data_IF_988996089918
#
_entry.id   IF_988996089918
#
_cell.length_a   1.000
_cell.length_b   1.000
_cell.length_c   1.000
_cell.angle_alpha   90.00
_cell.angle_beta   90.00
_cell.angle_gamma   90.00
#
_symmetry.space_group_name_H-M   'P 1'
#
loop_
_entity.id
_entity.type
_entity.pdbx_description
1 polymer ?
#
# COMPACT_ATOMS: atom_id res chain seq x y z
N UNK A 1 4.80 9.56 3.72
CA UNK A 1 5.34 9.02 3.41
C UNK A 1 5.69 7.57 3.18
N UNK A 2 5.25 6.61 4.36
CA UNK A 2 5.33 5.21 4.67
C UNK A 2 4.71 4.12 3.27
N UNK A 3 3.68 4.69 2.54
CA UNK A 3 2.75 4.17 2.08
C UNK A 3 3.84 4.13 0.55
N UNK A 4 4.50 5.55 0.12
CA UNK A 4 5.20 5.10 -1.01
C UNK A 4 6.57 4.64 -0.77
N UNK A 5 7.45 4.27 0.23
CA UNK A 5 8.31 3.02 0.34
C UNK A 5 7.74 1.67 0.35
N UNK A 6 6.47 1.85 0.96
CA UNK A 6 5.52 0.19 0.74
C UNK A 6 5.71 0.05 -1.18
N UNK A 7 5.24 0.81 -1.59
CA UNK A 7 5.28 0.85 -3.10
C UNK A 7 6.85 0.55 -4.11
N UNK A 8 7.43 1.34 -3.19
CA UNK A 8 8.75 1.27 -3.97
C UNK A 8 9.16 0.22 -3.82
N UNK A 9 9.19 -0.40 -2.77
CA UNK A 9 10.20 -1.96 -2.17
C UNK A 9 9.36 -2.70 -2.89
N UNK A 10 8.08 -2.61 -2.86
CA UNK A 10 7.32 -3.84 -4.01
C UNK A 10 7.93 -3.73 -5.60
N UNK A 11 8.05 -2.77 -5.95
CA UNK A 11 8.84 -2.60 -7.21
C UNK A 11 10.10 -3.13 -7.33
N UNK A 12 11.01 -2.77 -6.58
CA UNK A 12 12.06 -3.07 -6.35
C UNK A 12 12.82 -5.00 -6.04
N UNK A 13 11.47 -5.53 -5.38
CA UNK A 13 11.65 -6.73 -4.91
C UNK A 13 10.09 -7.82 -5.13
N UNK A 14 9.25 -7.55 -6.59
CA UNK A 14 8.44 -7.88 -6.98
C UNK A 14 7.88 -9.52 -6.15
N UNK A 15 9.42 -10.34 -6.22
CA UNK A 15 9.18 -11.77 -5.82
C UNK A 15 9.06 -11.85 -4.64
N UNK A 16 9.37 -10.72 -3.60
CA UNK A 16 8.97 -10.53 -2.14
C UNK A 16 7.66 -10.61 -1.67
N UNK A 17 7.10 -10.25 -2.54
CA UNK A 17 5.56 -9.74 -2.15
C UNK A 17 4.41 -10.60 -2.64
N UNK A 18 3.64 -10.94 -1.79
CA UNK A 18 2.38 -12.00 -1.60
C UNK A 18 0.99 -10.96 -1.59
N UNK A 19 1.42 -9.65 -0.86
CA UNK A 19 0.36 -8.29 -1.42
C UNK A 19 1.02 -7.46 -0.69
N UNK A 20 0.28 -6.36 -0.88
CA UNK A 20 0.84 -4.81 -0.61
C UNK A 20 -0.38 -3.84 0.21
N UNK A 21 -0.41 -3.09 1.13
CA UNK A 21 -1.36 -2.23 1.52
C UNK A 21 -0.85 -0.95 1.54
N UNK A 22 -1.47 0.21 0.95
CA UNK A 22 -0.75 1.53 1.43
C UNK A 22 -2.39 2.32 1.64
N UNK A 23 -1.55 3.33 2.32
CA UNK A 23 -2.49 4.18 2.76
C UNK A 23 -2.21 5.39 2.33
N UNK A 24 -3.18 6.14 1.23
CA UNK A 24 -2.92 7.17 0.36
C UNK A 24 -1.47 7.58 -0.05
N UNK A 25 -0.64 7.02 -0.33
CA UNK A 25 0.45 7.87 -1.17
C UNK A 25 0.28 8.04 -2.17
N UNK A 26 1.13 9.23 -2.43
CA UNK A 26 1.32 10.23 -3.35
C UNK A 26 2.05 10.06 -4.48
N UNK A 27 3.12 10.03 -4.45
CA UNK A 27 4.12 9.90 -5.31
C UNK A 27 4.79 8.95 -6.15
N UNK A 28 4.71 7.71 -5.63
CA UNK A 28 5.25 6.14 -6.49
C UNK A 28 3.89 5.75 -6.44
N UNK A 29 3.88 5.57 -8.28
CA UNK A 29 2.87 4.91 -8.96
C UNK A 29 2.37 3.31 -8.59
N UNK A 30 1.76 3.00 -8.93
CA UNK A 30 1.37 0.98 -8.74
C UNK A 30 1.76 0.61 -10.06
N UNK A 31 2.17 -0.96 -9.51
CA UNK A 31 2.40 -1.47 -10.13
C UNK A 31 1.37 -2.64 -10.97
N UNK A 32 1.36 -2.41 -12.24
CA UNK A 32 0.17 -3.01 -12.89
C UNK A 32 0.41 -4.06 -14.07
N UNK A 33 1.51 -5.11 -13.78
CA UNK A 33 1.83 -6.17 -14.24
C UNK A 33 1.48 -7.10 -13.41
N UNK A 34 0.20 -6.97 -12.18
CA UNK A 34 -0.59 -7.87 -11.81
C UNK A 34 0.41 -9.44 -11.12
N UNK A 35 1.77 -8.83 -10.79
CA UNK A 35 2.37 -10.07 -9.98
C UNK A 35 1.79 -10.30 -9.03
N UNK A 36 1.38 -9.16 -7.85
CA UNK A 36 0.49 -9.16 -6.64
C UNK A 36 -0.28 -8.25 -6.34
N UNK A 37 -1.38 -8.09 -5.49
CA UNK A 37 -2.58 -7.67 -5.22
C UNK A 37 -2.17 -6.70 -4.02
N UNK A 38 -2.57 -5.17 -4.98
CA UNK A 38 -2.35 -4.52 -4.37
C UNK A 38 -4.30 -3.58 -3.62
N UNK A 39 -4.16 -3.66 -2.43
CA UNK A 39 -5.11 -2.25 -1.71
C UNK A 39 -4.71 -1.38 -1.21
N UNK A 40 -5.36 -0.18 -1.99
CA UNK A 40 -5.22 1.21 -1.55
C UNK A 40 -6.10 1.75 -1.00
N UNK A 41 -6.11 2.31 0.02
CA UNK A 41 -7.03 3.24 0.41
C UNK A 41 -6.65 5.03 0.19
N UNK A 42 -7.91 5.87 -0.20
CA UNK A 42 -7.48 7.09 -0.99
C UNK A 42 -8.49 7.82 0.31
N UNK A 43 -7.72 8.85 0.51
CA UNK A 43 -8.13 9.89 0.94
C UNK A 43 -8.79 10.60 0.19
N UNK A 44 -10.07 11.30 0.42
CA UNK A 44 -10.74 12.96 -0.18
C UNK A 44 -10.20 14.23 0.60
N UNK A 45 -8.95 13.98 0.54
CA UNK A 45 -8.02 15.46 0.64
C UNK A 45 -8.14 16.61 -0.54
N UNK A 46 -8.21 17.48 0.14
CA UNK A 46 -7.75 19.10 -0.62
C UNK A 46 -6.75 19.32 -1.18
N UNK A 47 -5.31 19.47 -0.34
CA UNK A 47 -4.15 19.56 -0.18
C UNK A 47 -3.19 18.50 -0.79
N UNK A 48 -3.61 16.83 0.11
CA UNK A 48 -2.83 15.70 -0.20
C UNK A 48 -3.41 15.20 -1.48
N UNK A 49 -2.66 15.55 -2.70
CA UNK A 49 -3.23 14.86 -4.00
C UNK A 49 -1.93 13.77 -4.02
N UNK A 50 -2.10 12.57 -5.11
CA UNK A 50 -1.36 12.14 -5.44
C UNK A 50 -1.03 12.40 -7.00
N UNK A 51 0.14 12.76 -7.50
CA UNK A 51 0.84 13.02 -8.15
C UNK A 51 -0.11 12.08 -10.15
N UNK A 52 -0.22 13.05 -10.99
CA UNK A 52 -0.52 12.07 -11.99
C UNK A 52 0.00 10.47 -12.15
N UNK A 53 -0.59 9.93 -12.40
CA UNK A 53 -0.56 8.37 -12.79
C UNK A 53 -0.45 7.91 -11.73
N UNK A 54 -0.01 8.27 -10.63
CA UNK A 54 0.19 7.50 -9.46
C UNK A 54 -0.96 6.18 -9.04
N UNK A 55 -2.33 6.37 -9.68
CA UNK A 55 -3.41 5.92 -9.72
C UNK A 55 -3.38 5.72 -10.45
N UNK A 56 -3.97 4.69 -11.45
CA UNK A 56 -4.33 4.13 -12.62
C UNK A 56 -5.67 4.32 -12.59
N UNK A 57 -6.12 4.33 -13.76
CA UNK A 57 -7.86 4.20 -14.38
C UNK A 57 -8.23 3.31 -13.74
N UNK A 58 -9.40 2.78 -13.36
CA UNK A 58 -10.36 1.89 -12.50
C UNK A 58 -10.64 0.85 -13.68
N UNK A 59 -10.00 0.80 -14.56
CA UNK A 59 -10.04 -0.63 -15.59
C UNK A 59 -8.81 -1.37 -15.58
N UNK A 60 -7.79 -0.64 -15.27
CA UNK A 60 -6.35 -0.97 -15.57
C UNK A 60 -6.09 -1.95 -13.77
N UNK A 61 -6.91 -1.00 -12.90
CA UNK A 61 -6.71 -1.92 -11.59
C UNK A 61 -7.35 -2.82 -11.51
N UNK A 62 -9.02 -2.93 -12.30
CA UNK A 62 -9.50 -3.81 -12.46
C UNK A 62 -8.66 -5.26 -12.60
N UNK A 63 -8.09 -4.78 -14.20
CA UNK A 63 -7.28 -5.84 -14.75
C UNK A 63 -6.00 -6.40 -13.93
N UNK A 64 -5.40 -5.67 -13.54
CA UNK A 64 -3.79 -5.46 -12.63
C UNK A 64 -4.33 -6.07 -10.93
N UNK A 65 -5.77 -6.51 -10.74
CA UNK A 65 -5.62 -7.20 -9.39
C UNK A 65 -5.46 -5.86 -8.53
N UNK A 66 -6.14 -4.71 -8.46
CA UNK A 66 -5.57 -3.33 -7.71
C UNK A 66 -7.02 -3.02 -6.84
N UNK A 67 -7.12 -3.13 -5.89
CA UNK A 67 -8.54 -2.53 -5.15
C UNK A 67 -7.83 -1.24 -4.31
N UNK A 68 -8.82 0.00 -5.30
CA UNK A 68 -8.93 1.15 -4.62
C UNK A 68 -10.29 1.60 -4.08
N UNK A 69 -10.18 1.54 -2.63
CA UNK A 69 -10.88 2.16 -1.70
C UNK A 69 -10.81 3.28 -1.67
N UNK A 70 -11.80 4.30 -1.98
CA UNK A 70 -12.20 5.66 -2.32
C UNK A 70 -12.62 5.95 -0.79
N UNK A 71 -12.22 6.65 -0.12
CA UNK A 71 -12.75 6.81 1.19
C UNK A 71 -13.56 8.67 1.51
N UNK A 72 -14.23 8.55 2.45
CA UNK A 72 -14.33 10.11 2.77
C UNK A 72 -13.56 10.85 3.81
N UNK A 73 -12.38 10.59 3.89
CA UNK A 73 -11.18 10.86 5.11
C UNK A 73 -10.44 11.83 4.30
N UNK A 74 -9.72 12.45 5.15
CA UNK A 74 -8.67 13.71 4.93
C UNK A 74 -7.52 12.62 4.96
N UNK A 75 -6.42 12.59 4.46
CA UNK A 75 -4.68 12.13 4.69
C UNK A 75 -4.75 11.67 6.09
N UNK A 76 -4.86 12.84 7.15
CA UNK A 76 -4.72 13.03 8.55
C UNK A 76 -5.58 12.28 9.49
N UNK A 77 -6.67 11.79 9.06
CA UNK A 77 -7.67 10.97 9.68
C UNK A 77 -7.31 9.20 9.35
N UNK A 78 -6.40 9.06 8.54
CA UNK A 78 -6.25 7.74 8.33
C UNK A 78 -4.33 7.26 9.46
N UNK A 79 -4.40 8.15 10.33
CA UNK A 79 -3.49 7.27 11.25
C UNK A 79 -3.85 6.95 12.83
N UNK A 80 -3.19 6.72 13.60
CA UNK A 80 -3.67 6.12 14.91
C UNK A 80 -4.57 6.91 15.81
N UNK A 81 -4.44 8.11 15.89
CA UNK A 81 -4.83 9.49 16.38
C UNK A 81 -6.40 10.01 15.21
N UNK A 82 -6.55 9.56 14.86
CA UNK A 82 -7.51 9.58 13.77
C UNK A 82 -9.12 9.12 14.23
N UNK A 83 -9.66 9.45 13.33
CA UNK A 83 -11.09 8.93 13.83
C UNK A 83 -11.61 7.57 14.10
N UNK A 84 -12.62 7.04 14.90
CA UNK A 84 -12.93 5.47 15.17
C UNK A 84 -13.56 5.23 14.34
N UNK A 85 -14.31 5.90 13.03
CA UNK A 85 -14.76 5.28 12.29
C UNK A 85 -13.85 5.15 11.41
N UNK A 86 -12.83 5.98 10.44
CA UNK A 86 -11.79 5.86 10.14
C UNK A 86 -11.01 4.67 10.15
N UNK A 87 -10.48 4.49 11.26
CA UNK A 87 -9.92 3.00 11.65
C UNK A 87 -10.89 1.44 11.64
N UNK A 88 -12.30 1.61 11.93
CA UNK A 88 -12.57 0.51 11.79
C UNK A 88 -13.35 0.38 10.46
N UNK A 89 -13.46 1.29 9.41
CA UNK A 89 -13.80 1.25 8.01
C UNK A 89 -12.19 0.62 7.28
N UNK A 90 -10.81 1.42 7.78
CA UNK A 90 -9.75 0.54 6.98
C UNK A 90 -9.86 -0.91 7.72
N UNK A 91 -9.87 -1.27 8.49
CA UNK A 91 -9.62 -2.13 9.26
C UNK A 91 -10.16 -3.43 8.98
N UNK A 92 -12.37 -3.06 8.58
CA UNK A 92 -13.06 -4.39 7.97
C UNK A 92 -12.75 -4.19 6.59
N UNK A 93 -11.83 -3.45 5.87
CA UNK A 93 -11.47 -3.64 4.52
C UNK A 93 -10.32 -4.42 4.37
N UNK A 94 -9.45 -4.33 5.39
CA UNK A 94 -8.14 -5.02 5.67
C UNK A 94 -8.60 -6.76 5.85
N UNK A 95 -9.04 -6.89 6.84
CA UNK A 95 -9.39 -8.48 7.01
C UNK A 95 -10.20 -8.80 5.79
N UNK A 96 -10.87 -8.62 5.26
CA UNK A 96 -11.45 -8.62 3.97
C UNK A 96 -10.51 -8.62 2.57
N UNK A 97 -9.42 -8.58 2.93
CA UNK A 97 -8.66 -8.15 1.60
C UNK A 97 -7.20 -9.04 2.47
N UNK A 98 -7.22 -9.77 3.42
CA UNK A 98 -6.04 -10.64 3.91
C UNK A 98 -6.62 -11.82 4.55
N UNK A 99 -8.61 -11.63 3.57
CA UNK A 99 -9.15 -13.40 4.26
C UNK A 99 -8.40 -13.86 2.65
N UNK A 100 -7.64 -15.29 2.87
CA UNK A 100 -7.73 -16.31 1.77
C UNK A 100 -8.64 -16.62 0.53
N UNK A 101 -10.14 -16.65 1.65
CA UNK A 101 -11.21 -17.28 0.76
C UNK A 101 -12.15 -16.10 0.42
N UNK A 102 -11.17 -15.05 0.10
CA UNK A 102 -12.39 -13.82 -0.47
C UNK A 102 -11.96 -13.82 -2.16
N UNK A 103 -12.89 -12.87 -2.47
CA UNK A 103 -12.66 -12.35 -4.02
C UNK A 103 -11.10 -11.46 -4.05
N UNK A 104 -10.37 -11.10 -3.26
CA UNK A 104 -9.60 -10.49 -2.86
C UNK A 104 -8.06 -11.36 -2.48
N UNK A 105 -8.37 -12.59 -2.50
CA UNK A 105 -6.80 -13.62 -2.20
C UNK A 105 -6.13 -13.18 -3.23
N UNK A 106 -4.48 -13.77 -2.51
CA UNK A 106 -3.29 -13.30 -3.41
C UNK A 106 -3.52 -14.31 -4.38
N UNK A 107 -2.51 -13.85 -5.73
CA UNK A 107 -2.66 -14.39 -6.82
C UNK A 107 -1.45 -15.66 -6.61
N UNK A 108 -1.11 -16.99 -7.14
CA UNK A 108 0.02 -17.85 -6.76
C UNK A 108 0.94 -17.54 -7.41
N UNK A 109 1.97 -16.38 -6.68
CA UNK A 109 3.29 -16.23 -7.22
C UNK A 109 4.17 -17.83 -7.87
N UNK A 110 4.99 -18.10 -8.47
CA UNK A 110 5.93 -19.01 -8.75
C UNK A 110 6.97 -19.13 -8.17
N UNK A 111 7.04 -19.51 -6.85
CA UNK A 111 8.39 -19.94 -6.32
C UNK A 111 8.04 -19.30 -4.54
N UNK A 112 9.13 -19.51 -3.90
CA UNK A 112 9.30 -19.04 -2.79
C UNK A 112 10.36 -17.59 -2.77
N UNK A 113 9.91 -16.38 -2.26
CA UNK A 113 10.73 -15.20 -1.70
C UNK A 113 12.01 -16.04 -1.94
N UNK A 114 13.33 -15.12 -2.23
CA UNK A 114 14.55 -15.56 -1.81
C UNK A 114 14.47 -14.44 -0.81
N UNK A 115 14.95 -15.55 0.22
CA UNK A 115 15.26 -14.81 1.51
C UNK A 115 16.67 -14.20 1.35
N UNK A 116 16.62 -12.88 0.87
CA UNK A 116 18.02 -12.09 1.36
C UNK A 116 17.50 -11.39 2.34
N UNK A 117 19.27 -12.19 3.05
CA UNK A 117 19.79 -11.54 4.15
C UNK A 117 19.59 -10.03 4.37
N UNK A 118 19.16 -9.33 5.50
CA UNK A 118 18.71 -7.97 5.60
C UNK A 118 20.44 -7.41 6.14
N UNK A 119 21.04 -7.06 4.45
CA UNK A 119 22.08 -6.81 4.89
C UNK A 119 22.32 -5.14 5.66
N UNK A 120 23.72 -5.13 6.61
CA UNK A 120 23.66 -4.47 7.52
C UNK A 120 23.36 -3.36 7.38
N UNK A 121 21.71 -2.66 7.89
CA UNK A 121 21.16 -1.48 7.72
C UNK A 121 21.73 -1.01 9.80
N UNK A 122 22.72 -0.29 8.84
CA UNK A 122 23.70 0.96 10.17
C UNK A 122 22.49 1.11 10.84
N UNK A 123 22.42 1.54 12.40
CA UNK A 123 21.32 2.00 13.01
C UNK A 123 21.80 3.30 13.18
N UNK A 124 20.25 4.38 12.91
CA UNK A 124 20.64 5.83 13.02
C UNK A 124 20.77 5.91 14.47
N UNK A 125 22.04 6.76 14.03
CA UNK A 125 22.14 7.59 15.83
C UNK A 125 21.93 8.69 15.24
N UNK A 126 21.22 9.55 16.12
CA UNK A 126 20.63 10.85 16.53
C UNK A 126 21.99 12.05 17.03
N UNK A 127 22.04 13.27 15.98
CA UNK A 127 22.60 14.01 16.20
C UNK A 127 22.50 15.15 16.60
N UNK A 128 23.29 15.02 17.89
CA UNK A 128 23.05 15.99 19.19
C UNK A 128 23.20 17.51 18.73
N UNK A 129 21.95 18.33 18.78
CA UNK A 129 22.05 19.69 18.64
C UNK A 129 22.21 20.24 19.86
N UNK A 130 24.29 20.96 19.58
CA UNK A 130 24.37 21.84 20.79
C UNK A 130 23.40 22.91 21.01
#
# INVERSE_FOLDING_TARGET
MGGDVSLYFAKMYPDQIKKVVTLDNLRVPFMTDGRFKILSFRSKDPVFKPDPGVVPDDEVCAKAGITVVRTSFQHNDMRDTGPDEAKASIQGMLDKFLDDDSPLRPVDVKGPPAMTDAGPVAPYAPVSQN
#
